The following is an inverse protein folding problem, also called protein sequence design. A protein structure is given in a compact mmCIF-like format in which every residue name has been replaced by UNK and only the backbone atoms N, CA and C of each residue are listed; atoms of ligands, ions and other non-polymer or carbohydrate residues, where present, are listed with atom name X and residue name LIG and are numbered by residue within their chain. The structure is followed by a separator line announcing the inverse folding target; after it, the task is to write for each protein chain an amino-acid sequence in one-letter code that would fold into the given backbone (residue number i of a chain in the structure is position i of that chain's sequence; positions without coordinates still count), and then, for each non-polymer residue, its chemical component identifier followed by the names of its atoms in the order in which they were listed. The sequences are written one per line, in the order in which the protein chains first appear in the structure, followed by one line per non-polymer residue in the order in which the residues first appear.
data_IF_058790372136
#
_entry.id   IF_058790372136
#
_cell.length_a   1.000
_cell.length_b   1.000
_cell.length_c   1.000
_cell.angle_alpha   90.00
_cell.angle_beta   90.00
_cell.angle_gamma   90.00
#
_symmetry.space_group_name_H-M   'P 1'
#
loop_
_entity.id
_entity.type
_entity.pdbx_description
1 polymer ?
#
# COMPACT_ATOMS: atom_id res chain seq x y z
N UNK A 1 -31.13 18.46 15.30
CA UNK A 1 -30.59 16.46 14.97
C UNK A 1 -29.10 17.14 14.41
N UNK A 2 -27.69 16.50 15.40
CA UNK A 2 -26.67 16.65 14.32
C UNK A 2 -26.24 15.51 13.67
N UNK A 3 -26.04 14.97 12.68
CA UNK A 3 -25.69 13.88 12.09
C UNK A 3 -24.73 13.62 12.53
N UNK A 4 -24.63 12.62 13.49
CA UNK A 4 -23.21 11.48 14.39
C UNK A 4 -22.69 11.08 12.67
N UNK A 5 -21.56 11.53 13.06
CA UNK A 5 -20.39 11.33 11.27
C UNK A 5 -19.56 10.05 12.13
N UNK A 6 -20.71 8.68 11.55
CA UNK A 6 -19.92 7.40 12.64
C UNK A 6 -18.29 7.21 11.41
N UNK A 7 -17.47 6.90 12.26
CA UNK A 7 -15.86 6.86 11.95
C UNK A 7 -15.80 5.73 11.13
N UNK A 8 -15.01 5.21 10.16
CA UNK A 8 -14.56 4.46 9.56
C UNK A 8 -13.51 3.64 10.52
N UNK A 9 -13.40 2.66 10.77
CA UNK A 9 -12.55 1.44 11.54
C UNK A 9 -11.19 1.18 10.38
N UNK A 10 -10.14 1.20 10.83
CA UNK A 10 -8.84 0.58 9.48
C UNK A 10 -8.28 -0.68 10.34
N UNK A 11 -8.79 -1.34 10.01
CA UNK A 11 -7.38 -2.86 10.04
C UNK A 11 -6.73 -3.43 9.38
N UNK A 12 -5.49 -2.99 9.85
CA UNK A 12 -4.10 -3.30 9.46
C UNK A 12 -4.13 -4.53 10.02
N UNK A 13 -3.65 -5.85 8.85
CA UNK A 13 -3.07 -7.37 9.25
C UNK A 13 -1.97 -7.64 9.03
N UNK A 14 -0.83 -8.35 9.94
CA UNK A 14 0.60 -8.69 9.60
C UNK A 14 0.70 -10.21 9.71
N UNK A 15 0.66 -10.68 8.54
CA UNK A 15 0.81 -12.29 8.43
C UNK A 15 2.47 -12.39 8.12
N UNK A 16 3.15 -12.56 9.50
CA UNK A 16 4.42 -12.88 9.26
C UNK A 16 4.78 -14.56 9.03
N UNK A 17 5.68 -14.53 7.43
CA UNK A 17 6.15 -15.69 7.26
C UNK A 17 7.53 -15.59 7.98
N UNK A 18 7.18 -16.87 8.99
CA UNK A 18 8.75 -17.38 9.29
C UNK A 18 9.68 -17.99 8.05
N UNK A 19 11.19 -17.63 7.44
CA UNK A 19 11.82 -18.23 6.69
C UNK A 19 12.44 -19.44 7.58
N UNK A 20 12.38 -20.34 7.51
CA UNK A 20 13.11 -21.45 8.08
C UNK A 20 14.43 -21.12 7.11
N UNK A 21 15.44 -20.95 7.13
CA UNK A 21 16.69 -21.30 6.50
C UNK A 21 17.30 -22.55 6.59
N UNK A 22 17.23 -22.93 5.56
CA UNK A 22 18.07 -24.22 4.95
C UNK A 22 19.71 -23.93 4.62
N UNK A 23 20.32 -24.01 5.90
CA UNK A 23 22.07 -24.20 5.50
C UNK A 23 22.60 -25.08 4.44
N UNK A 24 23.33 -24.79 3.37
CA UNK A 24 24.18 -25.68 2.47
C UNK A 24 25.40 -25.25 3.02
N UNK A 25 26.08 -26.54 3.12
CA UNK A 25 27.32 -25.88 3.53
C UNK A 25 28.22 -26.64 1.72
N UNK A 26 29.11 -25.88 1.56
CA UNK A 26 30.06 -25.74 0.61
C UNK A 26 30.90 -27.21 0.33
N UNK A 27 31.09 -28.12 -0.73
CA UNK A 27 32.32 -29.14 -0.75
C UNK A 27 32.70 -28.80 -2.03
N UNK A 28 33.96 -28.21 -2.64
CA UNK A 28 34.18 -28.17 -4.29
C UNK A 28 34.93 -29.62 -4.52
N UNK A 29 35.19 -29.53 -5.73
CA UNK A 29 35.83 -30.42 -6.43
C UNK A 29 35.29 -30.80 -8.06
N UNK A 30 36.01 -30.11 -8.92
CA UNK A 30 36.90 -30.50 -10.24
C UNK A 30 36.08 -31.39 -11.34
N UNK A 31 36.23 -30.68 -12.70
CA UNK A 31 36.52 -31.97 -13.56
C UNK A 31 35.22 -32.22 -14.71
N UNK A 32 35.37 -31.50 -15.69
CA UNK A 32 34.99 -32.26 -17.03
C UNK A 32 33.92 -32.31 -17.80
N UNK A 33 33.57 -31.56 -18.49
CA UNK A 33 32.88 -31.63 -20.20
C UNK A 33 32.91 -33.03 -20.80
N UNK A 34 31.92 -33.77 -21.05
CA UNK A 34 32.02 -34.01 -22.57
C UNK A 34 30.29 -33.43 -23.06
N UNK A 35 30.73 -33.01 -24.63
CA UNK A 35 29.58 -32.90 -25.65
C UNK A 35 28.99 -34.11 -25.54
N UNK A 36 27.55 -32.85 -26.70
CA UNK A 36 26.63 -33.78 -27.33
C UNK A 36 25.45 -34.80 -26.79
N UNK A 37 23.72 -34.18 -26.93
CA UNK A 37 23.47 -34.69 -27.79
C UNK A 37 21.80 -34.44 -27.82
N UNK A 38 20.75 -33.82 -28.65
CA UNK A 38 19.30 -34.11 -28.87
C UNK A 38 18.49 -34.82 -28.08
N UNK A 39 17.89 -34.34 -27.52
CA UNK A 39 16.40 -34.88 -27.12
C UNK A 39 15.77 -34.21 -26.80
N UNK A 40 15.01 -33.84 -27.83
CA UNK A 40 13.43 -33.17 -27.85
C UNK A 40 12.25 -33.81 -27.14
N UNK A 41 12.22 -33.32 -25.73
CA UNK A 41 10.96 -34.18 -25.03
C UNK A 41 10.01 -33.30 -24.59
N UNK A 42 8.70 -33.28 -25.23
CA UNK A 42 7.59 -32.24 -25.55
C UNK A 42 7.51 -31.74 -23.88
N UNK A 43 7.74 -30.28 -24.04
CA UNK A 43 7.10 -29.82 -22.46
C UNK A 43 5.39 -29.60 -22.51
N UNK A 44 4.38 -30.47 -22.37
CA UNK A 44 3.09 -30.27 -22.11
C UNK A 44 2.96 -28.90 -21.01
N UNK A 45 2.65 -28.27 -21.38
CA UNK A 45 2.63 -26.73 -20.43
C UNK A 45 0.84 -27.05 -19.72
N UNK A 46 0.83 -27.27 -19.21
CA UNK A 46 -0.24 -27.22 -17.92
C UNK A 46 -0.93 -25.93 -18.81
N UNK A 47 -2.48 -25.83 -18.39
CA UNK A 47 -2.75 -24.15 -18.90
C UNK A 47 -2.74 -23.51 -17.66
N UNK A 48 -1.99 -22.37 -17.64
CA UNK A 48 -2.09 -21.52 -16.36
C UNK A 48 -3.87 -21.31 -16.17
N UNK A 49 -3.99 -21.47 -14.89
CA UNK A 49 -5.34 -21.15 -14.45
C UNK A 49 -5.45 -19.62 -14.72
N UNK A 50 -5.95 -18.69 -15.34
CA UNK A 50 -5.69 -17.10 -14.98
C UNK A 50 -7.25 -16.89 -14.24
N UNK A 51 -7.01 -16.85 -12.96
CA UNK A 51 -8.32 -16.69 -12.30
C UNK A 51 -8.46 -15.01 -12.07
N UNK A 52 -9.24 -14.54 -12.90
CA UNK A 52 -10.19 -13.61 -13.51
C UNK A 52 -10.42 -12.54 -12.30
N UNK A 53 -9.80 -11.85 -12.25
CA UNK A 53 -10.03 -10.77 -10.73
C UNK A 53 -11.56 -10.18 -11.58
N UNK A 54 -12.65 -10.55 -10.30
CA UNK A 54 -14.08 -9.90 -10.46
C UNK A 54 -14.04 -8.44 -11.54
N UNK A 55 -14.13 -8.29 -12.38
CA UNK A 55 -14.37 -6.79 -13.15
C UNK A 55 -14.94 -5.94 -12.16
N UNK A 56 -14.60 -5.15 -10.97
CA UNK A 56 -14.98 -4.20 -10.42
C UNK A 56 -16.10 -3.15 -10.92
N UNK A 57 -17.45 -3.20 -11.57
CA UNK A 57 -17.98 -2.12 -12.45
C UNK A 57 -17.61 -0.88 -11.65
N UNK A 58 -17.40 0.27 -11.87
CA UNK A 58 -16.96 1.85 -12.13
C UNK A 58 -18.41 2.41 -11.25
N UNK A 59 -18.47 2.45 -10.04
CA UNK A 59 -19.56 3.16 -8.96
C UNK A 59 -19.10 4.57 -8.88
N UNK A 60 -19.64 5.24 -8.99
CA UNK A 60 -19.65 6.79 -8.91
C UNK A 60 -19.02 7.10 -7.78
N UNK A 61 -17.50 7.91 -7.60
CA UNK A 61 -16.90 8.36 -6.84
C UNK A 61 -17.59 8.86 -5.62
N UNK A 62 -18.48 9.86 -5.79
CA UNK A 62 -19.56 10.69 -5.18
C UNK A 62 -20.36 9.29 -4.42
N UNK A 63 -20.79 8.44 -4.44
CA UNK A 63 -21.62 7.19 -3.84
C UNK A 63 -21.28 6.31 -3.11
N UNK A 64 -19.81 6.50 -2.89
CA UNK A 64 -19.48 5.17 -1.99
C UNK A 64 -19.21 5.62 -0.55
N UNK A 65 -19.96 4.61 0.03
CA UNK A 65 -20.08 5.02 1.40
C UNK A 65 -18.68 3.64 1.93
N UNK A 66 -17.55 4.40 2.19
CA UNK A 66 -17.08 3.72 2.95
C UNK A 66 -17.26 3.19 4.62
N UNK A 67 -16.91 1.52 4.45
CA UNK A 67 -17.73 1.48 6.04
C UNK A 67 -16.26 1.19 7.11
N UNK A 68 -15.19 0.61 6.12
CA UNK A 68 -14.00 0.64 7.03
C UNK A 68 -12.45 0.36 5.43
N UNK A 69 -11.77 0.93 5.88
CA UNK A 69 -10.23 0.15 5.00
C UNK A 69 -9.34 -0.58 5.65
N UNK A 70 -8.86 -1.25 5.10
CA UNK A 70 -7.77 -2.51 4.96
C UNK A 70 -6.72 -2.27 4.78
N UNK A 71 -5.41 -1.74 5.20
CA UNK A 71 -4.09 -1.32 4.59
C UNK A 71 -3.16 -2.61 4.65
N UNK A 72 -3.12 -3.36 3.78
CA UNK A 72 -2.04 -4.55 3.73
C UNK A 72 -0.36 -4.54 3.12
N UNK A 73 0.33 -3.81 4.55
CA UNK A 73 1.87 -3.32 4.35
C UNK A 73 2.30 -4.37 3.11
N UNK A 74 2.46 -5.31 3.52
CA UNK A 74 3.22 -6.72 2.03
C UNK A 74 2.68 -6.22 1.10
N UNK A 75 1.60 -5.65 0.49
CA UNK A 75 0.65 -5.92 -0.83
C UNK A 75 1.54 -4.23 -1.22
N UNK A 76 1.62 -3.16 -0.45
CA UNK A 76 1.57 -1.81 -0.45
C UNK A 76 -0.39 -1.57 -1.25
N UNK A 77 -1.07 -1.82 -0.31
CA UNK A 77 -2.61 -1.61 -1.24
C UNK A 77 -3.11 -1.21 -0.17
N UNK A 78 -4.33 -0.56 -0.20
CA UNK A 78 -5.52 -0.16 0.44
C UNK A 78 -6.75 -0.71 -0.25
N UNK A 79 -7.02 -1.80 0.73
CA UNK A 79 -8.93 -2.03 0.37
C UNK A 79 -10.02 -1.10 1.06
N UNK A 80 -11.31 -0.75 0.54
CA UNK A 80 -12.05 -0.59 0.94
C UNK A 80 -13.06 -1.04 0.83
N UNK A 81 -14.09 -1.04 2.07
CA UNK A 81 -15.10 -1.95 2.47
C UNK A 81 -16.59 -1.19 2.89
N UNK A 82 -17.15 -1.67 2.44
CA UNK A 82 -18.92 -0.71 2.48
C UNK A 82 -19.10 -1.56 4.27
N UNK A 83 -20.11 -0.86 4.30
CA UNK A 83 -20.83 -1.18 5.83
C UNK A 83 -21.22 -2.72 6.20
N UNK A 84 -21.38 -3.56 4.62
CA UNK A 84 -22.09 -4.76 4.96
C UNK A 84 -20.37 -5.51 4.42
N UNK A 85 -19.27 -4.81 4.50
CA UNK A 85 -18.28 -5.76 4.37
C UNK A 85 -17.85 -6.35 3.38
N UNK A 86 -18.28 -5.76 2.39
CA UNK A 86 -17.90 -5.97 1.09
C UNK A 86 -17.35 -4.76 0.00
N UNK A 87 -15.80 -5.84 -0.38
CA UNK A 87 -14.77 -5.11 -1.36
C UNK A 87 -15.97 -4.16 -2.49
N UNK A 88 -15.40 -2.89 -2.28
CA UNK A 88 -16.00 -1.98 -3.18
C UNK A 88 -14.55 -0.82 -4.06
N UNK A 89 -13.45 -0.93 -3.80
CA UNK A 89 -12.25 -0.76 -4.26
C UNK A 89 -11.30 -1.21 -3.83
N UNK A 90 -9.86 -1.04 -3.99
CA UNK A 90 -8.71 -1.15 -3.99
C UNK A 90 -7.66 -0.79 -4.21
N UNK A 91 -6.84 0.42 -3.87
CA UNK A 91 -5.91 1.26 -4.22
C UNK A 91 -4.52 0.38 -3.81
N UNK A 92 -3.48 1.38 -5.17
CA UNK A 92 -1.71 1.18 -4.66
C UNK A 92 -1.83 2.06 -4.18
N UNK A 93 -0.79 1.57 -3.20
CA UNK A 93 -0.21 2.62 -1.76
C UNK A 93 1.15 2.62 -1.83
N UNK A 94 2.02 3.42 -1.13
CA UNK A 94 2.85 3.52 -0.51
C UNK A 94 3.17 3.87 0.67
N UNK A 95 3.59 3.06 2.05
CA UNK A 95 3.51 3.05 3.12
C UNK A 95 5.26 3.54 3.72
N UNK A 96 4.93 3.47 4.99
CA UNK A 96 6.44 4.03 5.87
C UNK A 96 7.18 3.22 5.21
N UNK A 97 8.11 3.34 5.35
CA UNK A 97 9.92 3.15 4.87
C UNK A 97 10.19 2.47 6.82
N UNK A 98 10.80 1.29 7.01
CA UNK A 98 11.12 0.02 8.16
C UNK A 98 10.09 0.47 9.14
N UNK A 99 9.30 -0.15 8.53
CA UNK A 99 8.16 -0.55 9.27
C UNK A 99 7.34 0.47 10.16
N UNK A 100 7.51 1.97 9.81
CA UNK A 100 6.97 3.13 10.60
C UNK A 100 5.16 3.31 10.54
N UNK A 101 4.78 2.58 9.50
CA UNK A 101 3.42 2.54 9.36
C UNK A 101 3.20 1.67 10.82
N UNK A 102 2.45 2.38 12.31
CA UNK A 102 1.48 1.17 12.62
C UNK A 102 0.77 0.66 12.40
N UNK A 103 1.09 -0.96 12.98
CA UNK A 103 -0.28 -2.02 12.88
C UNK A 103 -1.18 -1.99 13.83
N UNK A 104 -2.62 -1.74 13.51
CA UNK A 104 -3.48 -2.25 14.14
C UNK A 104 -5.05 -1.82 14.15
N UNK A 105 -5.73 -1.50 14.89
CA UNK A 105 -7.31 -0.61 14.90
C UNK A 105 -7.43 0.90 15.36
N UNK A 106 -7.42 1.60 14.26
CA UNK A 106 -7.73 2.70 14.41
C UNK A 106 -8.73 3.59 13.66
N UNK A 107 -9.32 4.79 14.38
CA UNK A 107 -10.21 5.38 14.28
C UNK A 107 -10.06 6.97 13.33
N UNK A 108 -10.54 7.18 12.69
CA UNK A 108 -10.21 8.13 11.87
C UNK A 108 -10.30 9.63 12.66
N UNK A 109 -9.61 10.03 13.18
CA UNK A 109 -10.33 11.33 14.13
C UNK A 109 -10.21 13.12 13.88
N UNK A 110 -9.19 13.04 12.55
CA UNK A 110 -9.63 14.50 11.78
C UNK A 110 -8.95 14.08 10.24
N UNK A 111 -9.57 15.54 9.23
CA UNK A 111 -9.68 15.42 7.78
C UNK A 111 -8.87 16.74 7.81
N UNK A 112 -8.24 16.88 6.53
CA UNK A 112 -7.92 17.93 6.44
C UNK A 112 -7.67 18.14 4.67
N UNK A 113 -8.37 19.15 3.89
CA UNK A 113 -8.08 19.05 2.12
C UNK A 113 -6.73 19.20 1.92
N UNK A 114 -5.73 19.72 3.04
CA UNK A 114 -4.47 20.04 2.55
C UNK A 114 -3.72 20.08 4.31
N UNK A 115 -2.64 19.51 3.86
CA UNK A 115 -1.28 19.46 5.37
C UNK A 115 0.17 19.98 4.50
N UNK A 116 0.84 19.94 5.48
CA UNK A 116 2.80 20.01 5.43
C UNK A 116 3.00 18.81 6.09
N UNK A 117 3.99 19.11 5.77
CA UNK A 117 5.38 18.08 6.70
C UNK A 117 5.81 18.91 7.52
N UNK A 118 5.78 19.07 8.58
CA UNK A 118 6.40 19.62 9.65
C UNK A 118 7.87 19.91 9.38
N UNK A 119 8.79 18.95 9.62
CA UNK A 119 10.07 19.43 9.36
C UNK A 119 10.48 20.08 7.88
N UNK A 120 9.86 20.14 7.16
CA UNK A 120 9.70 20.84 6.00
C UNK A 120 8.41 21.24 5.50
N UNK A 121 8.71 22.68 5.61
CA UNK A 121 6.41 23.27 5.14
C UNK A 121 6.54 23.23 3.63
N UNK A 122 7.57 23.31 2.75
CA UNK A 122 7.53 23.25 1.62
C UNK A 122 6.66 21.95 1.08
N UNK A 123 6.98 20.94 1.89
CA UNK A 123 6.27 19.83 1.20
C UNK A 123 5.27 19.53 1.79
N UNK A 124 4.38 19.38 0.46
CA UNK A 124 2.57 19.60 1.10
C UNK A 124 1.96 18.52 0.54
N UNK A 125 0.94 17.92 1.21
CA UNK A 125 -0.19 16.60 0.84
C UNK A 125 -1.87 17.26 0.96
N UNK A 126 -2.47 16.93 0.14
CA UNK A 126 -3.98 16.99 -0.69
C UNK A 126 -4.07 15.88 0.11
N UNK A 127 -5.60 15.74 1.03
CA UNK A 127 -6.61 14.93 1.24
C UNK A 127 -6.31 14.24 2.67
N UNK A 128 -5.70 14.62 3.33
CA UNK A 128 -4.96 14.37 4.78
C UNK A 128 -6.25 13.89 5.68
N UNK A 129 -6.00 12.38 5.95
CA UNK A 129 -7.23 11.70 6.42
C UNK A 129 -6.35 11.15 7.68
N UNK A 130 -6.73 11.16 8.99
CA UNK A 130 -5.48 11.35 10.12
C UNK A 130 -6.26 9.72 10.63
N UNK A 131 -5.48 9.31 11.40
CA UNK A 131 -6.19 7.71 12.39
C UNK A 131 -5.43 7.65 12.98
N UNK A 132 -3.92 8.11 13.37
CA UNK A 132 -2.91 7.46 14.50
C UNK A 132 -1.97 8.86 14.66
N UNK A 133 -0.99 8.66 15.90
CA UNK A 133 0.08 8.84 16.12
C UNK A 133 1.01 8.18 15.44
N UNK A 134 2.71 9.10 14.89
CA UNK A 134 3.70 8.46 15.06
C UNK A 134 4.62 7.93 16.44
N UNK A 135 5.61 7.69 16.47
CA UNK A 135 6.55 7.75 17.24
C UNK A 135 6.79 8.55 18.32
N UNK A 136 7.08 9.76 17.33
CA UNK A 136 7.56 11.51 17.71
C UNK A 136 6.56 12.26 17.51
N UNK A 137 5.15 11.99 17.87
CA UNK A 137 4.09 12.34 18.16
C UNK A 137 3.28 13.16 16.63
N UNK A 138 3.99 13.27 15.98
CA UNK A 138 3.48 13.16 14.29
C UNK A 138 2.29 12.70 14.34
N UNK A 139 1.36 13.39 13.31
CA UNK A 139 0.30 12.75 12.66
C UNK A 139 0.55 12.16 11.47
N UNK A 140 0.16 10.40 11.61
CA UNK A 140 -0.02 9.71 10.70
C UNK A 140 -1.53 9.49 9.98
N UNK A 141 -1.47 9.29 8.91
CA UNK A 141 -3.30 9.31 7.71
C UNK A 141 -2.90 8.85 6.28
N UNK A 142 -3.62 8.72 5.66
CA UNK A 142 -3.85 8.64 4.10
C UNK A 142 -3.91 9.73 3.91
N UNK A 143 -2.86 10.12 2.74
CA UNK A 143 -3.11 11.74 2.09
C UNK A 143 -2.95 10.97 0.28
N UNK A 144 -3.06 12.06 -0.78
CA UNK A 144 -2.45 12.14 -1.84
C UNK A 144 -0.74 12.25 -1.58
N UNK A 145 -0.09 11.81 -3.05
CA UNK A 145 1.53 12.12 -3.33
C UNK A 145 1.58 13.39 -2.98
N UNK A 146 2.45 13.46 -1.93
CA UNK A 146 3.22 14.39 -1.69
C UNK A 146 3.61 15.44 -2.97
N UNK A 147 3.78 16.49 -2.49
CA UNK A 147 4.24 17.72 -3.70
C UNK A 147 5.42 18.83 -2.55
N UNK A 148 6.65 19.12 -3.20
CA UNK A 148 7.78 20.42 -3.04
C UNK A 148 6.73 21.61 -3.96
N UNK A 149 6.38 22.53 -3.17
CA UNK A 149 6.23 23.76 -3.82
C UNK A 149 7.79 24.41 -3.94
N UNK A 150 7.20 25.18 -5.44
CA UNK A 150 8.45 26.01 -5.59
C UNK A 150 8.13 26.87 -6.75
N UNK A 151 8.69 28.11 -6.94
CA UNK A 151 8.28 29.14 -8.03
C UNK A 151 7.68 28.64 -9.43
N UNK A 152 8.32 27.71 -10.02
CA UNK A 152 7.98 27.14 -11.05
C UNK A 152 6.80 25.89 -11.31
N UNK A 153 6.06 25.64 -10.02
CA UNK A 153 5.02 25.11 -9.68
C UNK A 153 5.46 24.13 -9.00
N UNK A 154 4.25 23.41 -8.32
CA UNK A 154 4.14 21.67 -7.42
C UNK A 154 4.86 20.91 -8.66
N UNK A 155 6.40 20.60 -7.57
CA UNK A 155 6.90 18.77 -7.77
C UNK A 155 6.52 17.72 -7.34
N UNK A 156 5.69 17.12 -8.02
CA UNK A 156 5.37 15.82 -7.29
C UNK A 156 6.61 15.24 -6.67
N UNK A 157 6.88 14.23 -5.47
CA UNK A 157 7.91 13.61 -5.01
C UNK A 157 8.13 12.00 -5.03
N UNK A 158 8.83 11.37 -5.68
CA UNK A 158 8.73 9.95 -6.08
C UNK A 158 8.43 9.17 -4.88
N UNK A 159 7.28 8.59 -5.42
CA UNK A 159 6.38 7.56 -4.37
C UNK A 159 5.89 6.64 -5.16
N UNK A 160 6.48 5.16 -5.10
CA UNK A 160 6.39 4.09 -6.06
C UNK A 160 5.33 3.72 -5.40
N UNK A 161 3.81 3.86 -5.99
CA UNK A 161 2.39 3.16 -5.63
C UNK A 161 2.82 1.78 -5.81
N UNK A 162 2.27 0.87 -5.20
CA UNK A 162 1.77 -0.66 -4.54
C UNK A 162 3.26 -1.31 -5.19
N UNK A 163 4.59 -1.09 -4.87
CA UNK A 163 5.57 -1.40 -4.93
C UNK A 163 6.23 -1.42 -3.97
N UNK A 164 6.76 0.10 -3.11
CA UNK A 164 7.70 -0.24 -2.16
C UNK A 164 7.38 1.01 -1.23
N UNK A 165 7.58 0.78 0.11
CA UNK A 165 7.10 1.70 1.23
C UNK A 165 8.32 3.05 1.46
N UNK A 166 7.94 4.21 1.33
CA UNK A 166 9.09 5.19 1.06
C UNK A 166 8.56 6.46 2.00
N UNK A 167 7.46 6.47 3.18
CA UNK A 167 6.81 7.16 3.55
C UNK A 167 7.49 7.53 4.80
N UNK A 168 7.13 8.71 6.00
CA UNK A 168 7.76 8.46 7.54
C UNK A 168 6.58 7.53 7.91
N UNK A 169 5.70 7.20 7.78
CA UNK A 169 4.30 6.57 8.33
C UNK A 169 3.32 6.83 7.96
N UNK A 170 2.88 7.08 6.73
CA UNK A 170 1.66 7.47 6.23
C UNK A 170 1.27 6.75 5.59
N UNK A 171 0.71 7.14 5.00
CA UNK A 171 0.33 5.70 3.63
C UNK A 171 -0.40 6.56 2.52
N UNK A 172 0.29 6.87 1.73
CA UNK A 172 0.41 7.81 0.27
C UNK A 172 -0.58 6.76 -0.62
N UNK A 173 -1.51 7.67 -1.15
CA UNK A 173 -2.28 7.43 -2.49
C UNK A 173 -2.18 7.96 -4.09
N UNK A 174 -2.27 7.66 -4.91
CA UNK A 174 -2.92 8.54 -5.84
C UNK A 174 -3.64 10.39 -5.43
N UNK A 175 -3.30 11.36 -5.88
CA UNK A 175 -4.46 11.99 -5.61
C UNK A 175 -5.80 11.99 -5.63
N UNK A 176 -6.07 11.10 -6.97
CA UNK A 176 -7.56 11.27 -7.12
C UNK A 176 -8.32 9.73 -6.14
N UNK A 177 -7.27 9.24 -5.50
CA UNK A 177 -8.24 8.35 -4.63
C UNK A 177 -7.80 8.48 -3.13
N UNK A 178 -7.07 9.44 -2.34
CA UNK A 178 -7.56 9.90 -1.35
C UNK A 178 -8.13 10.83 -0.74
#
# INVERSE_FOLDING_TARGET
MKPSTRIAAITLAITSFASSGVAFAADGTDTTLPSSQDTVLGSTLAPATTTTLPSLVPVPRNKIAIGYVKVVLSEQRVYAYNKRRRLIASFPASTGANDTTPVGRFTVFSKSAQAYYSPNPGERMKFMTRFTKGREGDNIGFHGIPYRVTPKGDIPLYTPLGITPVSHGCVRLKVSDA
#
